data_IF_834834295067
#
_entry.id   IF_834834295067
#
_cell.length_a   1.000
_cell.length_b   1.000
_cell.length_c   1.000
_cell.angle_alpha   90.00
_cell.angle_beta   90.00
_cell.angle_gamma   90.00
#
_symmetry.space_group_name_H-M   'P 1'
#
loop_
_entity.id
_entity.type
_entity.pdbx_description
1 polymer ?
#
# COMPACT_ATOMS: atom_id res chain seq x y z
N UNK A 1 24.49 -16.38 -3.95
CA UNK A 1 23.26 -16.49 -5.27
C UNK A 1 21.79 -16.17 -4.02
N UNK A 2 22.04 -16.65 -3.17
CA UNK A 2 20.30 -16.68 -2.71
C UNK A 2 20.42 -15.52 -1.84
N UNK A 3 20.90 -14.81 -1.56
CA UNK A 3 20.60 -13.56 -0.21
C UNK A 3 20.24 -12.78 -2.05
N UNK A 4 20.88 -12.45 -3.02
CA UNK A 4 20.39 -11.85 -4.18
C UNK A 4 18.68 -12.22 -4.43
N UNK A 5 18.12 -13.50 -4.52
CA UNK A 5 17.07 -13.86 -4.29
C UNK A 5 15.98 -13.42 -3.19
N UNK A 6 16.46 -13.45 -1.84
CA UNK A 6 15.78 -13.06 -0.33
C UNK A 6 15.89 -11.71 -0.77
N UNK A 7 16.97 -10.69 -1.15
CA UNK A 7 16.60 -9.14 -1.73
C UNK A 7 15.45 -8.96 -2.50
N UNK A 8 15.53 -9.33 -3.73
CA UNK A 8 14.14 -9.11 -4.50
C UNK A 8 13.14 -9.56 -4.34
N UNK A 9 13.06 -10.80 -3.61
CA UNK A 9 11.68 -11.35 -3.13
C UNK A 9 10.86 -9.96 -1.93
N UNK A 10 12.10 -9.71 -1.31
CA UNK A 10 11.84 -8.44 0.16
C UNK A 10 11.38 -7.35 -0.59
N UNK A 11 12.26 -6.41 -1.83
CA UNK A 11 12.06 -5.52 -2.68
C UNK A 11 10.52 -5.61 -3.43
N UNK A 12 10.25 -7.29 -3.79
CA UNK A 12 8.66 -7.12 -4.56
C UNK A 12 7.98 -6.70 -3.69
N UNK A 13 7.92 -7.75 -2.47
CA UNK A 13 6.97 -7.66 -1.03
C UNK A 13 6.62 -6.10 -0.75
N UNK A 14 7.56 -5.25 -0.71
CA UNK A 14 7.39 -3.63 -0.07
C UNK A 14 6.70 -2.83 -1.34
N UNK A 15 6.93 -3.43 -2.85
CA UNK A 15 6.16 -2.60 -3.85
C UNK A 15 4.92 -2.97 -3.94
N UNK A 16 4.34 -4.60 -3.52
CA UNK A 16 2.96 -5.40 -3.12
C UNK A 16 2.70 -4.09 -2.39
N UNK A 17 2.84 -3.93 -1.39
CA UNK A 17 2.43 -3.35 0.39
C UNK A 17 2.21 -2.15 -0.03
N UNK A 18 3.10 -0.92 -0.77
CA UNK A 18 2.49 0.06 -1.39
C UNK A 18 1.61 0.41 -2.33
N UNK A 19 1.21 -0.73 -3.30
CA UNK A 19 0.42 -0.66 -4.09
C UNK A 19 -0.70 -1.06 -3.29
N UNK A 20 -0.99 -1.77 -2.35
CA UNK A 20 -2.14 -2.12 -1.71
C UNK A 20 -2.78 -1.14 -0.99
N UNK A 21 -1.55 -0.39 -0.11
CA UNK A 21 -2.03 1.13 0.07
C UNK A 21 -2.97 2.04 -0.50
N UNK A 22 -2.33 1.96 -1.93
CA UNK A 22 -2.99 2.92 -2.80
C UNK A 22 -4.85 2.28 -2.84
N UNK A 23 -4.49 0.89 -2.67
CA UNK A 23 -6.25 0.49 -3.01
C UNK A 23 -6.26 0.35 -2.02
N UNK A 24 -5.71 0.22 -0.67
CA UNK A 24 -7.12 0.69 0.46
C UNK A 24 -6.94 2.17 0.83
N UNK A 25 -6.57 3.34 0.04
CA UNK A 25 -7.24 4.87 -0.06
C UNK A 25 -8.45 4.47 -0.60
N UNK A 26 -8.50 4.36 -1.96
CA UNK A 26 -9.34 4.75 -2.72
C UNK A 26 -10.45 3.51 -2.25
N UNK A 27 -10.42 2.57 -1.96
CA UNK A 27 -11.84 2.02 -0.69
C UNK A 27 -12.22 2.86 0.32
N UNK A 28 -11.19 3.72 0.51
CA UNK A 28 -11.61 4.17 1.72
C UNK A 28 -12.54 5.24 1.17
N UNK A 29 -12.56 6.28 0.36
CA UNK A 29 -13.03 6.92 -0.71
C UNK A 29 -14.26 6.53 -1.26
N UNK A 30 -14.56 5.54 -1.67
CA UNK A 30 -15.53 4.70 -1.85
C UNK A 30 -16.85 4.97 -1.02
N UNK A 31 -17.99 5.37 -1.51
CA UNK A 31 -19.40 5.54 -0.35
C UNK A 31 -19.53 4.14 -0.03
N UNK A 32 -19.88 4.10 1.26
CA UNK A 32 -20.47 2.92 2.38
C UNK A 32 -21.41 2.14 1.58
N UNK A 33 -22.01 1.26 0.66
CA UNK A 33 -23.26 1.01 0.32
C UNK A 33 -24.51 0.56 1.40
N UNK A 34 -23.52 0.13 2.52
CA UNK A 34 -24.18 0.07 3.94
C UNK A 34 -24.32 0.86 4.97
N UNK A 35 -25.18 1.36 5.45
CA UNK A 35 -25.19 2.16 6.70
C UNK A 35 -24.98 1.19 8.00
N UNK A 36 -23.45 0.89 8.49
CA UNK A 36 -23.09 0.85 9.77
C UNK A 36 -22.11 -0.47 9.07
N UNK A 37 -21.32 -0.36 8.48
CA UNK A 37 -20.30 -1.32 7.94
C UNK A 37 -19.04 -0.06 7.88
N UNK A 38 -18.23 -0.29 8.85
CA UNK A 38 -16.89 -0.22 9.31
C UNK A 38 -16.06 -0.55 8.04
N UNK A 39 -15.37 0.37 7.76
CA UNK A 39 -14.10 0.35 6.59
C UNK A 39 -12.81 -0.49 7.32
N UNK A 40 -13.13 -1.42 6.40
CA UNK A 40 -11.44 -2.35 7.12
C UNK A 40 -10.17 -0.95 7.35
N UNK A 41 -9.07 -1.75 8.19
CA UNK A 41 -8.38 -0.98 8.26
C UNK A 41 -7.13 -1.31 7.77
N UNK A 42 -6.15 -0.69 7.19
CA UNK A 42 -4.73 -1.10 6.50
C UNK A 42 -4.44 -2.60 6.73
N UNK A 43 -4.05 -2.99 8.29
CA UNK A 43 -3.95 -3.91 8.49
C UNK A 43 -4.84 -5.17 8.24
N UNK A 44 -5.93 -5.14 8.11
CA UNK A 44 -6.78 -6.21 7.71
C UNK A 44 -6.76 -6.31 6.75
N UNK A 45 -6.68 -4.91 5.21
CA UNK A 45 -6.35 -4.82 3.93
C UNK A 45 -5.28 -5.74 3.60
N UNK A 46 -4.22 -5.93 4.46
CA UNK A 46 -3.02 -6.42 3.76
C UNK A 46 -3.12 -7.65 4.09
N UNK A 47 -3.51 -8.23 5.40
CA UNK A 47 -4.04 -9.70 5.59
C UNK A 47 -4.84 -9.91 4.75
N UNK A 48 -5.24 -9.73 3.87
CA UNK A 48 -6.47 -10.16 3.02
C UNK A 48 -5.72 -10.28 1.35
N UNK A 49 -4.77 -9.63 1.51
CA UNK A 49 -3.39 -10.05 0.34
C UNK A 49 -2.53 -10.92 0.51
N UNK A 50 -2.48 -11.40 1.79
CA UNK A 50 -1.35 -12.36 2.57
C UNK A 50 0.18 -11.50 2.62
N UNK A 51 0.12 -10.18 2.69
CA UNK A 51 1.12 -9.35 2.41
C UNK A 51 1.45 -8.97 3.49
N UNK A 52 0.76 -9.39 5.31
CA UNK A 52 1.57 -9.20 6.29
C UNK A 52 2.08 -10.63 6.43
N UNK A 53 3.63 -10.62 7.07
CA UNK A 53 4.47 -11.22 7.15
C UNK A 53 3.99 -12.72 8.93
N UNK A 54 3.58 -13.58 8.59
CA UNK A 54 3.28 -14.42 9.97
C UNK A 54 4.46 -14.04 11.00
N UNK A 55 5.47 -14.03 11.02
CA UNK A 55 6.55 -13.59 11.94
C UNK A 55 6.31 -12.11 12.33
N UNK A 56 5.86 -10.99 11.27
CA UNK A 56 5.83 -9.84 12.25
C UNK A 56 3.83 -9.38 12.15
N UNK A 57 3.70 -9.66 13.85
CA UNK A 57 2.56 -9.09 14.30
C UNK A 57 2.48 -7.57 14.65
N UNK A 58 3.94 -7.60 14.54
CA UNK A 58 4.00 -5.88 15.10
C UNK A 58 4.99 -4.92 13.63
N UNK A 59 3.57 -4.72 12.74
CA UNK A 59 4.28 -3.76 11.36
C UNK A 59 4.28 -2.85 12.88
N UNK A 60 5.91 -2.36 12.27
CA UNK A 60 6.14 -1.14 13.48
C UNK A 60 5.88 0.28 12.35
N UNK A 61 5.47 1.15 13.20
CA UNK A 61 4.66 2.59 12.71
C UNK A 61 5.64 2.91 11.91
N UNK A 62 7.30 3.02 11.71
CA UNK A 62 7.99 3.86 11.33
C UNK A 62 7.62 3.03 9.70
N UNK A 63 6.96 2.24 8.94
CA UNK A 63 6.73 1.25 7.82
C UNK A 63 5.92 1.92 7.20
N UNK A 64 5.02 2.51 8.32
CA UNK A 64 3.27 2.80 8.18
C UNK A 64 3.71 4.21 7.12
N UNK A 65 4.92 4.98 8.35
CA UNK A 65 4.57 6.57 7.55
C UNK A 65 6.09 6.84 6.44
N UNK A 66 6.81 5.36 6.23
CA UNK A 66 7.26 5.33 4.89
C UNK A 66 6.85 5.09 3.79
N UNK A 67 5.57 3.92 3.79
CA UNK A 67 4.78 3.70 2.91
C UNK A 67 4.00 4.63 2.60
N UNK A 68 3.39 5.59 3.33
CA UNK A 68 2.72 6.77 3.24
C UNK A 68 3.38 8.19 2.48
N UNK A 69 4.59 8.03 2.75
CA UNK A 69 5.21 9.15 1.94
C UNK A 69 5.48 8.88 0.55
N UNK A 70 6.22 7.40 0.59
CA UNK A 70 6.15 7.24 -0.98
C UNK A 70 4.91 6.81 -1.87
N UNK A 71 3.75 6.57 -0.84
CA UNK A 71 2.52 6.41 -1.96
C UNK A 71 2.21 8.02 -2.45
N UNK A 72 2.00 8.87 -1.64
CA UNK A 72 1.80 10.12 -1.81
C UNK A 72 3.03 10.61 -2.97
N UNK A 73 3.99 10.36 -2.83
CA UNK A 73 4.69 10.74 -4.08
C UNK A 73 4.60 10.27 -5.36
N UNK A 74 3.98 8.82 -5.52
CA UNK A 74 3.79 8.07 -6.34
C UNK A 74 1.97 8.93 -6.43
N UNK A 75 1.59 9.37 -6.33
CA UNK A 75 0.05 9.94 -6.60
C UNK A 75 0.51 11.08 -7.04
N UNK A 76 1.32 12.31 -6.55
CA UNK A 76 1.77 13.27 -7.40
C UNK A 76 2.36 13.41 -8.41
N UNK A 77 3.18 12.02 -9.36
CA UNK A 77 3.43 11.82 -10.20
C UNK A 77 2.64 11.67 -11.23
N UNK A 78 1.68 10.63 -10.61
CA UNK A 78 0.44 10.34 -11.41
C UNK A 78 0.20 11.67 -11.92
N UNK A 79 -0.22 13.07 -11.18
CA UNK A 79 -0.90 14.19 -11.34
C UNK A 79 0.14 14.56 -11.99
N UNK A 80 1.90 15.16 -12.03
CA UNK A 80 2.29 15.32 -13.14
C UNK A 80 2.46 14.67 -14.39
N UNK A 81 2.22 13.96 -14.70
CA UNK A 81 2.34 12.79 -15.84
C UNK A 81 0.52 13.81 -16.61
N UNK A 82 -0.11 13.33 -16.02
CA UNK A 82 -1.50 13.77 -16.62
C UNK A 82 -1.55 14.89 -16.92
N UNK A 83 -0.95 16.21 -16.07
CA UNK A 83 -0.87 17.18 -16.39
C UNK A 83 -0.02 17.70 -17.67
N UNK A 84 1.55 16.87 -18.18
CA UNK A 84 2.27 17.01 -19.28
C UNK A 84 1.57 16.54 -20.64
N UNK A 85 0.74 15.49 -20.27
CA UNK A 85 -0.46 15.08 -21.16
C UNK A 85 -1.40 15.89 -22.46
N UNK A 86 -1.89 16.96 -21.45
CA UNK A 86 -2.70 17.95 -21.76
C UNK A 86 -2.45 18.88 -22.18
N UNK A 87 -1.37 19.30 -22.23
CA UNK A 87 -0.10 20.10 -23.44
C UNK A 87 0.22 19.62 -24.19
#
# INVERSE_FOLDING_TARGET
MRVASEQKVDDLRMRMREQAYLGWLIYLMQPTTARGRRKMSFQEWLTNFGLLEEKGKKERIEDVEAMKRKSLAIAEKIVEMDKKRVD
#
